data_IF_091306997495
#
_entry.id   IF_091306997495
#
_cell.length_a   1.000
_cell.length_b   1.000
_cell.length_c   1.000
_cell.angle_alpha   90.00
_cell.angle_beta   90.00
_cell.angle_gamma   90.00
#
_symmetry.space_group_name_H-M   'P 1'
#
loop_
_entity.id
_entity.type
_entity.pdbx_description
1 polymer ?
#
# COMPACT_ATOMS: atom_id res chain seq x y z
N UNK A 1 18.37 -9.09 12.53
CA UNK A 1 19.41 -9.80 12.14
C UNK A 1 18.81 -10.39 10.70
N UNK A 2 19.25 -10.49 9.67
CA UNK A 2 18.98 -11.14 8.70
C UNK A 2 19.94 -11.99 8.13
N UNK A 3 19.71 -13.12 7.68
CA UNK A 3 20.53 -14.02 7.20
C UNK A 3 20.53 -14.03 6.02
N UNK A 4 21.64 -13.68 5.13
CA UNK A 4 21.97 -13.01 3.72
C UNK A 4 21.46 -13.99 2.82
N UNK A 5 21.47 -15.15 3.20
CA UNK A 5 20.88 -17.10 2.43
C UNK A 5 20.13 -16.74 2.28
N UNK A 6 18.49 -16.40 2.68
CA UNK A 6 16.95 -16.33 2.67
C UNK A 6 16.10 -15.38 2.60
N UNK A 7 15.00 -15.50 2.17
CA UNK A 7 14.41 -14.20 2.18
C UNK A 7 13.09 -14.60 2.74
N UNK A 8 12.27 -13.28 4.06
CA UNK A 8 11.55 -13.77 4.54
C UNK A 8 10.40 -13.34 3.68
N UNK A 9 9.60 -14.71 3.43
CA UNK A 9 8.30 -14.51 3.02
C UNK A 9 6.77 -14.57 3.52
N UNK A 10 5.77 -13.47 3.48
CA UNK A 10 4.68 -13.92 4.40
C UNK A 10 3.05 -14.15 3.53
N UNK A 11 2.65 -14.91 3.73
CA UNK A 11 1.68 -16.08 3.11
C UNK A 11 0.04 -15.94 3.83
N UNK A 12 -0.45 -15.07 3.18
CA UNK A 12 -1.85 -14.93 3.50
C UNK A 12 -2.67 -16.52 3.38
N UNK A 13 -3.22 -17.64 4.32
CA UNK A 13 -3.88 -18.70 4.57
C UNK A 13 -4.96 -18.26 4.23
N UNK A 14 -5.92 -18.19 2.76
CA UNK A 14 -7.26 -18.24 2.23
C UNK A 14 -8.26 -19.01 3.29
N UNK A 15 -7.85 -20.07 3.45
CA UNK A 15 -8.55 -21.34 4.24
C UNK A 15 -8.59 -21.49 5.66
N UNK A 16 -7.69 -20.87 6.29
CA UNK A 16 -7.57 -21.30 7.42
C UNK A 16 -7.01 -19.41 8.19
N UNK A 17 -7.65 -18.88 8.87
CA UNK A 17 -7.69 -17.36 9.58
C UNK A 17 -6.84 -17.49 10.17
N UNK A 18 -5.30 -17.43 9.75
CA UNK A 18 -3.99 -17.48 9.45
C UNK A 18 -3.04 -16.79 8.74
N UNK A 19 -1.72 -16.27 9.13
CA UNK A 19 -0.61 -15.23 8.50
C UNK A 19 0.35 -16.76 8.78
N UNK A 20 1.08 -16.67 7.64
CA UNK A 20 2.01 -17.50 7.83
C UNK A 20 3.26 -16.94 7.27
N UNK A 21 4.38 -16.95 8.10
CA UNK A 21 5.66 -16.57 7.77
C UNK A 21 6.67 -17.87 7.24
N UNK A 22 7.65 -17.69 6.62
CA UNK A 22 8.18 -18.55 5.87
C UNK A 22 9.68 -18.16 5.64
N UNK A 23 10.86 -18.23 6.08
CA UNK A 23 12.28 -18.37 5.27
C UNK A 23 12.37 -19.38 4.03
N UNK A 24 12.55 -18.65 2.83
CA UNK A 24 12.64 -19.20 1.27
C UNK A 24 14.23 -19.17 1.64
N UNK A 25 14.87 -19.70 1.38
CA UNK A 25 16.50 -20.54 0.70
C UNK A 25 16.46 -20.78 -0.03
N UNK A 26 17.66 -21.12 -0.69
CA UNK A 26 18.16 -21.51 -2.06
C UNK A 26 17.20 -23.00 -2.61
N UNK A 27 17.79 -23.85 -1.78
CA UNK A 27 17.39 -24.78 -1.68
C UNK A 27 15.96 -25.25 -0.45
N UNK A 28 15.39 -25.14 0.15
CA UNK A 28 14.69 -25.12 1.33
C UNK A 28 13.57 -23.85 1.56
N UNK A 29 12.45 -24.32 1.74
CA UNK A 29 11.81 -23.44 2.62
C UNK A 29 11.09 -24.15 3.50
N UNK A 30 11.02 -23.26 4.76
CA UNK A 30 10.78 -23.54 6.33
C UNK A 30 9.49 -22.59 6.71
N UNK A 31 8.72 -23.07 7.49
CA UNK A 31 8.13 -22.50 8.15
C UNK A 31 8.48 -21.52 9.49
N UNK A 32 8.77 -20.47 10.13
CA UNK A 32 9.38 -19.91 10.65
C UNK A 32 8.08 -19.17 11.85
N UNK A 33 7.10 -18.97 11.41
CA UNK A 33 5.87 -18.23 12.47
C UNK A 33 4.28 -18.73 11.49
N UNK A 34 3.21 -19.41 12.80
CA UNK A 34 2.60 -19.11 11.90
C UNK A 34 1.37 -18.71 13.14
N UNK A 35 0.52 -17.32 12.87
CA UNK A 35 -0.75 -16.67 13.38
C UNK A 35 -1.70 -16.10 13.07
N UNK A 36 -2.93 -16.96 14.30
CA UNK A 36 -4.02 -17.03 13.91
C UNK A 36 -4.51 -15.26 13.96
N UNK A 37 -5.86 -15.52 13.28
CA UNK A 37 -6.06 -14.09 13.17
C UNK A 37 -7.66 -14.23 13.65
N UNK A 38 -8.66 -13.30 14.26
CA UNK A 38 -10.04 -13.52 14.65
C UNK A 38 -10.45 -13.42 13.37
N UNK A 39 -10.35 -12.97 12.49
CA UNK A 39 -11.35 -12.96 11.15
C UNK A 39 -10.36 -13.26 9.86
N UNK A 40 -10.84 -13.35 8.64
CA UNK A 40 -10.02 -14.22 7.24
C UNK A 40 -8.94 -12.74 6.98
N UNK A 41 -7.89 -12.93 6.90
CA UNK A 41 -7.17 -11.67 6.72
C UNK A 41 -7.05 -11.63 4.76
N UNK A 42 -7.63 -10.65 4.19
CA UNK A 42 -7.53 -10.79 2.72
C UNK A 42 -6.59 -9.63 2.46
N UNK A 43 -5.85 -9.05 2.70
CA UNK A 43 -4.30 -7.95 2.05
C UNK A 43 -3.54 -8.36 3.57
N UNK A 44 -2.31 -7.89 3.14
CA UNK A 44 -1.26 -8.11 3.91
C UNK A 44 -0.01 -6.81 3.52
N UNK A 45 0.78 -6.13 4.40
CA UNK A 45 1.85 -4.86 4.43
C UNK A 45 3.09 -5.80 5.54
N UNK A 46 3.91 -5.92 4.98
CA UNK A 46 5.11 -5.85 6.20
C UNK A 46 6.25 -5.10 6.22
N UNK A 47 6.32 -4.76 7.67
CA UNK A 47 7.52 -3.76 7.99
C UNK A 47 8.45 -4.34 9.37
N UNK A 48 9.51 -5.07 8.59
CA UNK A 48 9.74 -5.82 10.08
C UNK A 48 9.20 -7.14 10.61
N UNK A 49 9.24 -6.68 11.85
CA UNK A 49 8.00 -7.82 12.82
C UNK A 49 6.52 -7.26 12.79
N UNK A 50 6.17 -6.40 11.94
CA UNK A 50 4.92 -5.37 12.19
C UNK A 50 4.10 -6.14 10.82
N UNK A 51 2.65 -7.12 11.14
CA UNK A 51 1.88 -7.26 9.77
C UNK A 51 1.23 -6.02 9.53
N UNK A 52 0.38 -5.21 8.67
CA UNK A 52 -0.80 -4.56 8.34
C UNK A 52 -1.97 -4.93 7.77
N UNK A 53 -2.80 -5.55 8.65
CA UNK A 53 -3.54 -6.49 7.97
C UNK A 53 -5.05 -5.83 7.66
N UNK A 54 -5.89 -6.26 6.77
CA UNK A 54 -7.00 -6.12 6.00
C UNK A 54 -7.45 -7.85 7.10
N UNK A 55 -8.43 -7.56 7.83
CA UNK A 55 -9.22 -8.51 7.77
C UNK A 55 -10.50 -8.39 7.00
N UNK A 56 -11.83 -9.42 7.17
CA UNK A 56 -12.97 -9.01 6.57
C UNK A 56 -13.53 -7.88 7.09
N UNK A 57 -13.55 -7.41 7.84
CA UNK A 57 -14.27 -5.82 8.49
C UNK A 57 -13.67 -4.86 9.38
N UNK A 58 -12.00 -4.81 9.52
CA UNK A 58 -11.09 -4.50 9.72
C UNK A 58 -9.47 -4.32 9.47
N UNK A 59 -9.09 -3.09 9.60
CA UNK A 59 -7.75 -2.75 9.79
C UNK A 59 -6.93 -3.51 11.11
N UNK A 60 -5.91 -3.92 11.21
CA UNK A 60 -5.29 -4.31 12.25
C UNK A 60 -3.87 -4.32 12.09
N UNK A 61 -2.93 -3.97 13.22
CA UNK A 61 -1.49 -4.33 13.03
C UNK A 61 -1.41 -5.62 14.10
N UNK A 62 -0.28 -6.19 13.36
CA UNK A 62 -0.08 -7.81 14.28
C UNK A 62 1.51 -7.68 14.41
N UNK A 63 2.21 -8.05 15.50
CA UNK A 63 3.50 -8.16 15.43
C UNK A 63 3.88 -9.86 15.47
N UNK A 64 4.36 -10.25 14.64
CA UNK A 64 4.34 -11.89 14.69
C UNK A 64 5.32 -12.45 15.47
N UNK A 65 5.94 -11.50 16.12
CA UNK A 65 6.89 -12.30 16.73
C UNK A 65 6.89 -12.20 18.02
N UNK A 66 6.00 -10.51 18.71
CA UNK A 66 5.50 -10.92 20.20
C UNK A 66 3.84 -11.25 20.31
N UNK A 67 3.27 -10.93 19.21
CA UNK A 67 1.69 -11.88 18.92
C UNK A 67 1.10 -10.54 19.82
N UNK A 68 1.95 -9.35 19.88
CA UNK A 68 0.94 -8.21 19.85
C UNK A 68 0.19 -7.80 18.70
N UNK A 69 -1.29 -7.30 19.16
CA UNK A 69 -2.44 -6.82 18.14
C UNK A 69 -3.07 -5.48 18.55
N UNK A 70 -3.04 -4.79 17.80
CA UNK A 70 -3.68 -3.21 17.64
C UNK A 70 -5.10 -3.22 16.25
N UNK A 71 -5.58 -3.03 17.05
CA UNK A 71 -6.79 -2.68 16.30
C UNK A 71 -6.67 -1.19 15.94
N UNK A 72 -7.37 -0.58 13.78
CA UNK A 72 -6.93 0.28 13.52
C UNK A 72 -8.77 1.05 13.04
N UNK A 73 -9.30 1.44 12.75
CA UNK A 73 -10.27 1.04 12.11
C UNK A 73 -11.39 0.17 11.49
N UNK A 74 -12.30 0.13 11.39
CA UNK A 74 -13.85 -0.71 10.65
C UNK A 74 -13.31 -0.32 9.42
N UNK A 75 -14.13 -1.33 8.44
CA UNK A 75 -14.40 -1.05 6.93
C UNK A 75 -14.99 -1.92 6.72
N UNK A 76 -16.09 -1.39 5.64
CA UNK A 76 -16.75 -2.23 4.75
C UNK A 76 -16.40 -3.22 3.77
N UNK A 77 -16.16 -4.36 3.79
CA UNK A 77 -16.13 -5.64 2.97
C UNK A 77 -16.91 -5.67 1.96
N UNK A 78 -17.78 -4.61 1.31
CA UNK A 78 -18.01 -4.20 -0.23
C UNK A 78 -16.76 -3.31 -1.05
N UNK A 79 -15.65 -2.73 -0.44
CA UNK A 79 -14.77 -2.24 -1.18
C UNK A 79 -14.70 -3.59 -1.75
N UNK A 80 -13.81 -3.33 -3.01
CA UNK A 80 -13.50 -4.52 -4.10
C UNK A 80 -12.16 -5.12 -3.73
N UNK A 81 -11.63 -4.74 -3.29
CA UNK A 81 -10.29 -4.77 -3.06
C UNK A 81 -9.74 -4.04 -1.61
N UNK A 82 -9.36 -4.38 -0.68
CA UNK A 82 -8.61 -3.42 0.78
C UNK A 82 -7.50 -3.04 0.07
N UNK A 83 -6.86 -2.11 0.83
CA UNK A 83 -5.49 -0.99 0.28
C UNK A 83 -4.63 -1.32 1.39
N UNK A 84 -3.54 -2.11 1.59
CA UNK A 84 -2.69 -2.00 2.69
C UNK A 84 -1.07 -1.70 2.10
N UNK A 85 -0.67 -0.49 2.30
CA UNK A 85 0.76 -0.52 1.45
C UNK A 85 1.48 -0.05 2.71
N UNK A 86 2.88 -0.68 2.52
CA UNK A 86 3.74 -0.25 3.17
C UNK A 86 3.98 1.15 2.41
N UNK A 87 4.72 2.40 3.26
CA UNK A 87 5.09 4.22 2.97
C UNK A 87 6.50 4.53 3.29
N UNK A 88 6.54 2.91 4.36
CA UNK A 88 7.67 3.91 5.37
C UNK A 88 8.14 3.03 6.33
N UNK A 89 9.04 3.11 7.31
CA UNK A 89 9.42 2.34 8.42
C UNK A 89 8.33 2.32 9.45
N UNK A 90 7.82 1.35 10.03
CA UNK A 90 6.78 1.18 10.72
C UNK A 90 5.30 2.05 10.16
N UNK A 91 5.02 2.39 8.97
CA UNK A 91 4.34 3.40 8.69
C UNK A 91 3.40 2.49 7.60
N UNK A 92 2.22 2.53 7.14
CA UNK A 92 1.23 1.87 6.53
C UNK A 92 0.41 2.83 5.98
N UNK A 93 -0.17 3.09 4.55
CA UNK A 93 -1.30 3.61 4.11
C UNK A 93 -2.31 2.55 3.99
N UNK A 94 -3.36 3.21 4.68
CA UNK A 94 -4.65 2.26 4.11
C UNK A 94 -5.50 2.62 3.33
N UNK A 95 -6.97 2.04 2.64
CA UNK A 95 -7.75 2.58 1.86
C UNK A 95 -9.18 2.77 3.04
N UNK A 96 -9.91 3.57 3.81
CA UNK A 96 -10.68 3.90 4.68
C UNK A 96 -12.03 4.79 4.02
N UNK A 97 -13.24 4.33 4.32
CA UNK A 97 -14.24 4.99 4.20
C UNK A 97 -14.44 6.49 3.64
N UNK A 98 -15.26 6.37 2.46
CA UNK A 98 -15.21 8.13 1.90
C UNK A 98 -14.14 8.90 1.10
N UNK A 99 -13.32 7.66 0.37
CA UNK A 99 -12.68 8.20 -0.45
C UNK A 99 -11.34 8.16 0.28
N UNK A 100 -10.59 7.79 1.05
CA UNK A 100 -9.89 8.53 2.16
C UNK A 100 -8.69 7.40 2.39
N UNK A 101 -7.57 7.98 2.37
CA UNK A 101 -5.96 7.18 2.12
C UNK A 101 -5.59 7.44 3.43
N UNK A 102 -5.61 6.70 4.18
CA UNK A 102 -5.11 6.72 6.27
C UNK A 102 -3.99 6.54 6.39
N UNK A 103 -3.23 6.93 7.14
CA UNK A 103 -1.77 6.54 7.55
C UNK A 103 -2.14 6.43 8.96
N UNK A 104 -0.72 4.99 9.31
CA UNK A 104 -1.32 4.69 10.65
C UNK A 104 0.20 3.88 10.73
N UNK A 105 0.65 4.27 11.72
CA UNK A 105 1.79 3.85 12.30
C UNK A 105 1.66 2.21 13.14
N UNK A 106 2.52 1.40 13.47
CA UNK A 106 2.33 0.31 13.98
C UNK A 106 1.96 0.34 15.65
N UNK A 107 1.41 1.73 16.34
CA UNK A 107 1.24 1.77 17.63
C UNK A 107 -0.19 2.39 17.23
N UNK A 108 -1.07 2.38 15.56
CA UNK A 108 -2.55 2.67 15.66
C UNK A 108 -2.52 3.97 15.56
N UNK A 109 -1.38 5.08 15.80
CA UNK A 109 -1.42 6.02 15.67
C UNK A 109 -0.90 7.13 13.82
N UNK A 110 -2.06 7.84 13.74
CA UNK A 110 -1.75 8.90 12.57
C UNK A 110 -1.30 9.96 12.75
N UNK A 111 -0.11 10.57 12.03
CA UNK A 111 0.85 11.12 12.19
C UNK A 111 0.30 12.56 10.93
N UNK A 112 -0.02 11.85 10.02
CA UNK A 112 -0.28 13.25 8.98
C UNK A 112 -1.78 12.98 8.96
N UNK A 113 -2.29 13.87 8.39
CA UNK A 113 -3.29 14.05 7.84
C UNK A 113 -3.83 12.75 6.60
N UNK A 114 -5.15 12.43 6.11
CA UNK A 114 -5.37 11.39 5.30
C UNK A 114 -5.13 12.24 3.56
N UNK A 115 -4.87 11.46 2.83
CA UNK A 115 -4.92 11.94 1.21
C UNK A 115 -6.44 11.87 0.81
N UNK A 116 -7.34 12.50 -0.20
CA UNK A 116 -8.32 12.36 -0.38
C UNK A 116 -8.43 11.75 -1.99
N UNK A 117 -8.74 10.72 -2.40
CA UNK A 117 -9.10 9.96 -3.62
C UNK A 117 -10.09 9.30 -3.72
N UNK A 118 -10.79 8.46 -5.29
CA UNK A 118 -11.84 8.62 -5.64
C UNK A 118 -12.20 7.31 -5.13
N UNK A 119 -13.66 7.30 -4.08
CA UNK A 119 -14.49 6.18 -3.65
C UNK A 119 -14.07 4.89 -4.43
N UNK A 120 -13.73 4.93 -5.66
CA UNK A 120 -13.54 3.82 -6.31
C UNK A 120 -12.10 3.09 -6.21
N UNK A 121 -11.31 3.65 -5.75
CA UNK A 121 -10.03 3.04 -5.73
C UNK A 121 -9.81 1.78 -5.53
N UNK A 122 -9.11 0.87 -6.37
CA UNK A 122 -8.16 -0.42 -6.38
C UNK A 122 -7.46 -0.53 -6.55
N UNK A 123 -6.45 0.39 -6.60
CA UNK A 123 -4.88 -0.23 -5.91
C UNK A 123 -4.46 1.56 -5.39
N UNK A 124 -3.21 1.54 -4.96
CA UNK A 124 -2.17 2.28 -4.46
C UNK A 124 -1.04 1.92 -4.50
N UNK A 125 0.19 2.60 -5.06
CA UNK A 125 1.37 2.50 -5.19
C UNK A 125 2.25 3.74 -4.50
N UNK A 126 3.62 3.41 -4.55
CA UNK A 126 4.56 4.69 -3.50
C UNK A 126 5.52 5.06 -4.76
N UNK A 127 5.70 6.22 -5.13
CA UNK A 127 6.80 6.76 -6.26
C UNK A 127 6.93 8.29 -4.87
N UNK A 128 7.72 8.56 -3.99
CA UNK A 128 7.90 8.65 -2.70
C UNK A 128 8.68 10.00 -3.35
N UNK A 129 8.19 11.40 -3.15
CA UNK A 129 7.07 11.54 -1.73
C UNK A 129 5.47 11.63 -2.17
N UNK A 130 5.32 10.88 -3.59
CA UNK A 130 4.21 10.75 -3.85
C UNK A 130 3.01 9.33 -3.42
N UNK A 131 2.51 9.44 -3.65
CA UNK A 131 1.17 7.86 -3.40
C UNK A 131 0.24 8.45 -4.85
N UNK A 132 0.49 7.18 -5.31
CA UNK A 132 -0.04 7.05 -6.93
C UNK A 132 -1.80 6.16 -6.46
N UNK A 133 -2.62 6.42 -7.00
CA UNK A 133 -4.53 6.17 -6.72
C UNK A 133 -5.03 6.28 -8.53
N UNK A 134 -4.94 4.48 -8.82
CA UNK A 134 -5.79 4.02 -9.77
C UNK A 134 -6.71 3.79 -9.18
N UNK A 135 -7.55 4.26 -10.49
CA UNK A 135 -9.18 3.84 -10.71
C UNK A 135 -9.61 2.96 -11.82
N UNK A 136 -10.63 3.01 -11.72
CA UNK A 136 -10.78 2.58 -13.35
C UNK A 136 -10.92 3.23 -14.58
N UNK A 137 -11.26 4.70 -14.42
CA UNK A 137 -10.74 5.34 -15.36
C UNK A 137 -9.86 6.13 -15.13
N UNK A 138 -8.88 6.46 -14.23
CA UNK A 138 -8.15 7.25 -13.94
C UNK A 138 -6.87 6.87 -13.26
N UNK A 139 -5.77 7.37 -13.27
CA UNK A 139 -4.53 7.35 -12.19
C UNK A 139 -4.39 8.98 -11.74
N UNK A 140 -4.37 9.28 -9.93
CA UNK A 140 -4.20 9.73 -9.56
C UNK A 140 -2.70 10.32 -8.61
N UNK A 141 -2.26 11.13 -8.87
CA UNK A 141 -1.15 11.47 -7.44
C UNK A 141 -1.41 12.36 -6.96
N UNK A 142 -1.11 11.92 -5.52
CA UNK A 142 -1.19 12.78 -4.37
C UNK A 142 -0.11 12.78 -3.33
N UNK A 143 1.02 14.15 -3.32
CA UNK A 143 1.44 14.28 -2.41
C UNK A 143 1.68 14.25 -0.81
N UNK A 144 2.30 13.41 -0.59
CA UNK A 144 2.40 13.16 0.98
C UNK A 144 3.11 14.14 1.98
N UNK A 145 3.23 15.07 1.46
CA UNK A 145 4.15 16.10 2.15
C UNK A 145 2.99 17.29 2.14
N UNK A 146 1.94 17.66 1.84
CA UNK A 146 0.55 18.48 1.77
C UNK A 146 -0.69 17.76 2.02
N UNK A 147 -0.91 16.35 1.39
CA UNK A 147 -1.63 15.79 1.17
C UNK A 147 -2.93 15.81 -0.14
N UNK A 148 -2.33 17.01 -1.12
CA UNK A 148 -2.79 17.54 -1.95
C UNK A 148 -2.68 16.75 -3.16
N UNK A 149 -4.03 16.26 -4.68
CA UNK A 149 -3.92 15.80 -5.52
C UNK A 149 -3.02 16.99 -6.31
N UNK A 150 -1.92 16.33 -6.89
CA UNK A 150 -1.10 17.35 -7.80
C UNK A 150 -1.24 16.78 -9.63
N UNK A 151 -1.82 15.97 -9.69
CA UNK A 151 -2.17 15.61 -11.01
C UNK A 151 -3.46 14.05 -11.23
N UNK A 152 -3.93 14.63 -12.44
CA UNK A 152 -5.29 13.20 -12.58
C UNK A 152 -4.15 12.72 -14.39
N UNK A 153 -4.20 11.33 -14.42
CA UNK A 153 -3.99 10.83 -15.80
C UNK A 153 -5.27 10.16 -16.30
N UNK A 154 -5.69 10.23 -17.18
CA UNK A 154 -7.00 9.55 -18.40
C UNK A 154 -6.26 8.44 -18.14
N UNK A 155 -6.79 7.11 -17.90
CA UNK A 155 -6.42 6.02 -17.95
C UNK A 155 -7.20 4.49 -17.84
N UNK A 156 -7.53 4.00 -18.55
CA UNK A 156 -9.27 3.46 -19.06
C UNK A 156 -8.22 1.58 -18.62
N UNK A 157 -9.51 0.75 -18.05
CA UNK A 157 -8.98 -0.46 -17.97
C UNK A 157 -8.01 -1.06 -17.07
N UNK A 158 -7.37 0.22 -16.03
CA UNK A 158 -6.46 -0.70 -14.63
C UNK A 158 -7.32 -1.59 -13.93
N UNK A 159 -6.10 -2.41 -13.73
CA UNK A 159 -6.28 -3.76 -12.83
C UNK A 159 -5.49 -3.75 -12.00
N UNK A 160 -4.24 -3.52 -12.03
CA UNK A 160 -3.16 -3.89 -11.28
C UNK A 160 -2.19 -2.04 -11.46
N UNK A 161 -1.75 -1.62 -9.66
CA UNK A 161 -1.23 -0.78 -9.75
C UNK A 161 -0.10 -1.22 -8.22
N UNK A 162 1.51 -1.36 -8.69
CA UNK A 162 2.16 -1.64 -8.00
C UNK A 162 3.28 -0.96 -8.22
N UNK A 163 4.57 -0.93 -7.03
CA UNK A 163 6.10 0.22 -6.94
C UNK A 163 6.89 -1.42 -6.26
N UNK A 164 7.79 -1.29 -7.14
CA UNK A 164 9.14 -2.41 -6.72
C UNK A 164 10.56 -1.07 -7.59
N UNK A 165 11.50 -1.14 -6.32
CA UNK A 165 12.41 -0.07 -6.73
C UNK A 165 12.76 0.56 -7.20
N UNK A 166 11.51 1.99 -6.85
CA UNK A 166 11.41 3.39 -7.17
C UNK A 166 10.71 3.24 -8.68
N UNK A 167 10.24 2.35 -9.10
CA UNK A 167 9.47 2.27 -10.50
C UNK A 167 7.87 1.57 -9.86
N UNK A 168 7.49 2.27 -10.55
CA UNK A 168 5.14 2.10 -10.68
C UNK A 168 5.28 1.76 -11.99
N UNK A 169 4.70 0.53 -11.98
CA UNK A 169 3.79 -0.29 -13.03
C UNK A 169 2.29 -0.13 -12.79
N UNK A 170 1.67 -0.20 -13.73
CA UNK A 170 0.14 -0.10 -13.76
C UNK A 170 -0.08 -0.97 -15.14
N UNK A 171 -0.93 -2.20 -14.93
CA UNK A 171 -1.40 -2.97 -15.88
C UNK A 171 -2.56 -3.01 -15.88
N UNK A 172 -3.84 -3.26 -17.48
CA UNK A 172 -4.59 -3.72 -17.74
C UNK A 172 -5.00 -4.64 -18.62
N UNK A 173 -5.80 -5.13 -19.04
CA UNK A 173 -5.66 -6.48 -19.90
C UNK A 173 -4.86 -6.69 -20.72
N UNK A 174 -4.60 -6.04 -21.68
CA UNK A 174 -4.30 -6.20 -22.64
C UNK A 174 -2.25 -5.65 -22.60
N UNK A 175 -1.83 -5.14 -21.15
CA UNK A 175 -0.69 -5.08 -21.17
C UNK A 175 -0.02 -3.98 -19.97
N UNK A 176 1.46 -4.17 -19.84
CA UNK A 176 2.08 -3.80 -18.26
C UNK A 176 2.48 -2.37 -19.02
N UNK A 177 2.63 -1.31 -17.93
CA UNK A 177 3.02 -0.16 -18.51
C UNK A 177 4.02 0.43 -17.38
N UNK A 178 4.92 1.36 -17.64
CA UNK A 178 5.65 1.75 -16.36
C UNK A 178 5.33 3.45 -16.09
N UNK A 179 4.48 3.53 -15.40
CA UNK A 179 4.59 5.64 -14.75
C UNK A 179 5.65 5.48 -14.65
N UNK A 180 6.27 6.57 -15.47
CA UNK A 180 7.55 7.79 -15.44
C UNK A 180 7.50 9.17 -14.94
N UNK A 181 8.04 9.41 -13.95
CA UNK A 181 7.80 10.86 -13.74
C UNK A 181 8.61 11.65 -15.77
N UNK A 182 7.92 13.38 -15.11
CA UNK A 182 8.44 13.74 -16.77
C UNK A 182 10.03 14.25 -15.94
N UNK A 183 10.93 14.37 -17.17
CA UNK A 183 12.34 15.37 -16.95
C UNK A 183 12.00 16.47 -15.92
N UNK A 184 13.15 16.96 -14.92
CA UNK A 184 12.61 17.85 -13.40
C UNK A 184 12.56 18.87 -14.56
N UNK A 185 13.47 19.15 -15.43
CA UNK A 185 13.53 20.55 -15.84
C UNK A 185 11.93 20.86 -16.66
N UNK A 186 11.39 20.12 -17.16
CA UNK A 186 10.15 20.13 -17.86
C UNK A 186 8.97 20.11 -16.66
N UNK A 187 9.10 19.42 -15.15
CA UNK A 187 8.25 20.17 -14.15
C UNK A 187 8.52 21.14 -13.42
N UNK A 188 9.54 21.41 -13.74
CA UNK A 188 9.89 23.01 -13.06
C UNK A 188 9.14 24.08 -13.78
N UNK A 189 9.59 23.75 -15.72
CA UNK A 189 8.69 24.50 -16.33
C UNK A 189 7.30 24.99 -16.39
N UNK A 190 6.77 23.56 -16.36
CA UNK A 190 5.19 23.46 -16.27
C UNK A 190 4.89 24.19 -14.95
N UNK A 191 5.52 24.16 -13.34
CA UNK A 191 4.78 24.63 -12.47
C UNK A 191 5.37 26.45 -12.26
N UNK A 192 6.13 26.56 -13.38
CA UNK A 192 6.56 28.03 -13.18
C UNK A 192 5.28 28.96 -14.35
N UNK A 193 4.80 28.13 -14.97
CA UNK A 193 4.30 28.43 -16.06
C UNK A 193 2.56 28.75 -15.42
N UNK A 194 2.17 27.37 -14.50
CA UNK A 194 1.21 27.55 -13.81
C UNK A 194 1.19 28.15 -12.43
N UNK A 195 2.10 29.17 -11.99
CA UNK A 195 2.46 29.41 -11.04
C UNK A 195 2.67 29.17 -9.64
N UNK A 196 3.26 27.91 -9.57
CA UNK A 196 3.15 26.57 -8.40
C UNK A 196 4.53 26.75 -8.02
N UNK A 197 4.94 27.69 -7.68
CA UNK A 197 6.37 28.44 -7.19
C UNK A 197 6.78 27.42 -5.86
N UNK A 198 5.68 27.33 -4.92
CA UNK A 198 5.59 26.58 -3.43
C UNK A 198 5.48 25.16 -3.60
N UNK A 199 5.83 24.63 -5.18
CA UNK A 199 5.65 23.18 -5.16
C UNK A 199 6.94 22.70 -6.02
#
# INVERSE_FOLDING_TARGET
>A
NGNPFCVEVCIVSVKRKTIQIYLVYEDKVQILKECCTREQPCAVAVDGYYLCLALTNQYIILNYNTGASQELFPYTGEQKRPIVKRIGREEFLLAAPGGLGMFATVDGISQRAPVRWSEKVIGAALYFPYIIALDEEFITVHSMLDQQQKQTLPFKDGHILQDFEGKVIVATTKGVYFLVPLPLEKQIQDLLDSRRVEE
#
